data_IF_674891501223
#
_entry.id   IF_674891501223
#
_cell.length_a   1.000
_cell.length_b   1.000
_cell.length_c   1.000
_cell.angle_alpha   90.00
_cell.angle_beta   90.00
_cell.angle_gamma   90.00
#
_symmetry.space_group_name_H-M   'P 1'
#
loop_
_entity.id
_entity.type
_entity.pdbx_description
1 polymer ?
#
# COMPACT_ATOMS: atom_id res chain seq x y z
N UNK A 1 -11.21 27.21 -6.26
CA UNK A 1 -10.45 26.44 -7.49
C UNK A 1 -10.44 24.93 -7.60
N UNK A 2 -11.41 24.27 -8.08
CA UNK A 2 -11.57 22.92 -7.71
C UNK A 2 -11.31 22.43 -9.49
N UNK A 3 -10.09 22.84 -9.99
CA UNK A 3 -9.56 22.42 -11.28
C UNK A 3 -9.73 20.64 -11.68
N UNK A 4 -10.96 21.16 -12.05
CA UNK A 4 -11.49 19.54 -12.76
C UNK A 4 -10.37 18.27 -12.67
N UNK A 5 -10.19 17.32 -11.42
CA UNK A 5 -9.36 16.38 -11.85
C UNK A 5 -9.32 15.54 -12.63
N UNK A 6 -8.86 14.80 -13.49
CA UNK A 6 -9.17 13.83 -14.35
C UNK A 6 -9.20 12.15 -13.47
N UNK A 7 -10.14 11.39 -13.99
CA UNK A 7 -10.63 10.11 -13.12
C UNK A 7 -9.19 9.71 -12.53
N UNK A 8 -8.10 9.28 -13.32
CA UNK A 8 -7.11 8.89 -13.32
C UNK A 8 -6.01 9.87 -12.28
N UNK A 9 -6.31 10.84 -11.86
CA UNK A 9 -6.05 11.68 -10.74
C UNK A 9 -6.72 11.31 -9.41
N UNK A 10 -7.54 11.09 -9.91
CA UNK A 10 -9.05 10.62 -8.77
C UNK A 10 -8.44 9.44 -7.97
N UNK A 11 -8.16 8.44 -8.60
CA UNK A 11 -7.63 7.25 -8.91
C UNK A 11 -6.32 7.06 -7.66
N UNK A 12 -5.13 7.64 -8.20
CA UNK A 12 -3.92 8.08 -6.99
C UNK A 12 -4.35 8.68 -6.03
N UNK A 13 -4.95 9.45 -6.14
CA UNK A 13 -5.46 9.84 -4.45
C UNK A 13 -6.15 9.21 -3.49
N UNK A 14 -7.41 8.23 -4.57
CA UNK A 14 -7.48 7.14 -3.81
C UNK A 14 -6.64 5.83 -3.07
N UNK A 15 -6.06 5.20 -3.82
CA UNK A 15 -4.98 4.60 -3.42
C UNK A 15 -4.24 4.88 -2.14
N UNK A 16 -3.86 6.66 -2.30
CA UNK A 16 -3.05 6.85 -1.06
C UNK A 16 -3.71 7.12 0.31
N UNK A 17 -4.71 7.49 0.14
CA UNK A 17 -5.61 7.58 1.20
C UNK A 17 -5.92 5.95 1.82
N UNK A 18 -6.51 4.77 1.27
CA UNK A 18 -6.57 3.91 1.27
C UNK A 18 -5.51 2.97 2.12
N UNK A 19 -4.38 3.60 1.45
CA UNK A 19 -2.59 3.24 1.77
C UNK A 19 -2.51 3.26 3.66
N UNK A 20 -2.81 5.20 3.29
CA UNK A 20 -2.76 5.72 4.73
C UNK A 20 -3.41 4.79 5.85
N UNK A 21 -4.88 4.84 5.58
CA UNK A 21 -6.02 4.27 6.77
C UNK A 21 -5.68 2.84 6.99
N UNK A 22 -5.52 1.79 6.03
CA UNK A 22 -4.41 0.70 5.97
C UNK A 22 -3.68 0.54 7.06
N UNK A 23 -2.48 1.51 6.56
CA UNK A 23 -1.16 1.33 7.82
C UNK A 23 -1.88 1.71 9.03
N UNK A 24 -2.78 2.50 9.47
CA UNK A 24 -3.17 3.25 10.22
C UNK A 24 -3.96 2.39 11.20
N UNK A 25 -4.54 1.76 10.41
CA UNK A 25 -5.60 0.12 10.91
C UNK A 25 -4.35 -0.44 11.79
N UNK A 26 -3.56 -1.13 10.43
CA UNK A 26 -2.72 -2.05 10.81
C UNK A 26 -1.77 -2.01 11.99
N UNK A 27 -1.59 -0.32 12.15
CA UNK A 27 -0.92 -0.04 13.56
C UNK A 27 -1.35 -0.09 14.76
N UNK A 28 -2.90 0.63 15.02
CA UNK A 28 -3.23 0.68 16.23
C UNK A 28 -4.03 -0.80 16.61
N UNK A 29 -4.45 -1.75 15.45
CA UNK A 29 -5.23 -3.19 15.94
C UNK A 29 -3.87 -4.10 14.74
N UNK A 30 -3.25 -4.26 15.31
CA UNK A 30 -2.01 -5.05 14.68
C UNK A 30 -3.23 -7.22 14.58
N UNK A 31 -3.64 -7.14 15.23
CA UNK A 31 -4.31 -8.61 15.92
C UNK A 31 -5.54 -8.99 14.80
N UNK A 32 -5.94 -7.83 14.04
CA UNK A 32 -7.17 -8.25 13.26
C UNK A 32 -6.71 -8.30 11.74
N UNK A 33 -5.59 -7.63 11.63
CA UNK A 33 -4.44 -8.16 10.29
C UNK A 33 -3.72 -9.70 10.36
N UNK A 34 -2.78 -9.80 11.92
CA UNK A 34 -2.35 -10.77 12.18
C UNK A 34 -3.74 -12.06 11.68
N UNK A 35 -4.66 -12.07 12.52
CA UNK A 35 -5.59 -12.72 12.65
C UNK A 35 -6.51 -13.43 11.24
N UNK A 36 -6.45 -12.39 10.38
CA UNK A 36 -6.48 -12.69 9.04
C UNK A 36 -5.32 -13.87 8.38
N UNK A 37 -4.81 -13.52 8.62
CA UNK A 37 -3.37 -14.06 8.13
C UNK A 37 -2.70 -15.57 8.84
N UNK A 38 -4.03 -15.33 9.44
CA UNK A 38 -3.55 -16.87 10.60
C UNK A 38 -2.01 -16.62 11.55
N UNK A 39 -1.76 -16.01 11.56
CA UNK A 39 -0.11 -15.92 12.08
C UNK A 39 -0.45 -15.19 13.66
N UNK A 40 0.22 -16.02 14.73
CA UNK A 40 0.86 -16.05 16.16
C UNK A 40 1.22 -14.21 16.25
N UNK A 41 0.12 -14.08 17.46
CA UNK A 41 0.74 -12.31 17.77
C UNK A 41 1.35 -12.54 18.81
N UNK A 42 2.50 -12.90 18.93
CA UNK A 42 3.60 -12.32 19.65
C UNK A 42 3.99 -11.35 19.49
N UNK A 43 5.24 -10.38 20.69
CA UNK A 43 5.56 -9.50 21.18
C UNK A 43 6.61 -9.09 19.28
N UNK A 44 7.16 -9.93 19.11
CA UNK A 44 8.29 -9.70 17.47
C UNK A 44 7.39 -9.56 16.36
N UNK A 45 5.98 -10.34 16.04
CA UNK A 45 5.23 -10.55 15.00
C UNK A 45 4.61 -8.94 15.08
N UNK A 46 3.72 -8.61 16.32
CA UNK A 46 3.31 -7.74 16.42
C UNK A 46 4.05 -6.06 16.41
N UNK A 47 5.31 -6.40 16.62
CA UNK A 47 6.19 -5.51 16.79
C UNK A 47 6.38 -5.16 15.09
N UNK A 48 6.87 -5.96 14.02
CA UNK A 48 7.41 -5.88 13.14
C UNK A 48 6.09 -5.56 12.26
N UNK A 49 4.57 -6.10 12.30
CA UNK A 49 3.75 -5.54 11.82
C UNK A 49 3.45 -4.12 12.14
N UNK A 50 3.16 -3.79 13.18
CA UNK A 50 3.69 -2.17 13.74
C UNK A 50 4.30 -1.47 12.97
N UNK A 51 6.23 -1.97 12.49
CA UNK A 51 6.77 -1.32 11.68
C UNK A 51 6.30 -1.04 10.32
N UNK A 52 6.04 -2.03 9.66
CA UNK A 52 5.45 -2.23 8.23
C UNK A 52 4.23 -1.64 7.89
N UNK A 53 3.59 -1.17 9.26
CA UNK A 53 1.85 -0.59 9.12
C UNK A 53 2.48 1.28 9.01
N UNK A 54 3.66 1.85 9.95
CA UNK A 54 4.27 2.63 9.61
C UNK A 54 5.02 3.33 8.24
N UNK A 55 5.72 2.66 7.76
CA UNK A 55 6.24 2.00 6.41
C UNK A 55 5.45 2.82 5.52
N UNK A 56 4.16 1.29 5.15
CA UNK A 56 3.05 1.69 4.07
C UNK A 56 2.52 2.71 4.88
N UNK A 57 2.06 3.58 5.70
CA UNK A 57 1.49 5.22 5.76
C UNK A 57 2.14 5.86 5.23
N UNK A 58 3.64 5.84 5.42
CA UNK A 58 4.31 7.17 5.23
C UNK A 58 4.67 6.90 4.00
N UNK A 59 4.81 6.01 2.71
CA UNK A 59 4.51 5.90 1.52
C UNK A 59 3.21 6.47 1.16
N UNK A 60 1.89 5.75 2.16
CA UNK A 60 1.11 6.52 1.62
C UNK A 60 1.01 7.80 1.56
N UNK A 61 1.49 8.53 2.67
CA UNK A 61 1.01 10.01 2.56
C UNK A 61 1.96 10.60 1.67
N UNK A 62 2.89 10.20 1.53
CA UNK A 62 3.89 10.60 0.53
C UNK A 62 3.14 11.24 -1.04
N UNK A 63 2.62 9.82 -1.37
CA UNK A 63 1.64 9.47 -2.59
C UNK A 63 0.81 10.23 -2.42
N UNK A 64 0.10 10.50 -1.20
CA UNK A 64 -0.91 11.82 -1.08
C UNK A 64 -0.47 12.83 -1.32
N UNK A 65 0.54 13.40 -0.70
CA UNK A 65 1.20 14.61 -0.87
C UNK A 65 1.11 14.94 -2.20
N UNK A 66 2.12 14.23 -2.98
CA UNK A 66 1.96 14.75 -4.05
C UNK A 66 1.14 15.00 -5.07
N UNK A 67 0.33 13.89 -5.30
CA UNK A 67 -0.81 13.57 -5.48
C UNK A 67 -2.12 14.63 -5.59
N UNK A 68 -2.07 15.30 -4.29
CA UNK A 68 -2.96 16.29 -4.13
C UNK A 68 -2.82 17.23 -4.29
N UNK A 69 -1.39 17.65 -4.41
CA UNK A 69 -0.79 19.16 -5.12
C UNK A 69 -0.49 19.04 -6.61
N UNK A 70 -1.12 18.11 -7.05
CA UNK A 70 -0.99 17.87 -8.39
C UNK A 70 0.77 17.76 -8.78
N UNK A 71 1.34 18.06 -8.35
CA UNK A 71 2.89 18.13 -8.09
C UNK A 71 3.73 16.61 -8.68
N UNK A 72 2.77 16.03 -9.22
CA UNK A 72 3.29 14.79 -9.55
C UNK A 72 4.84 14.40 -9.54
N UNK A 73 5.48 14.23 -8.35
CA UNK A 73 6.68 13.67 -8.04
C UNK A 73 7.25 12.35 -8.77
N UNK A 74 7.96 11.97 -9.88
CA UNK A 74 8.05 10.57 -10.57
C UNK A 74 9.02 10.05 -9.62
N UNK A 75 9.78 10.37 -8.54
CA UNK A 75 10.30 9.17 -7.57
C UNK A 75 9.68 9.02 -6.13
N UNK A 76 8.83 9.69 -6.22
CA UNK A 76 7.86 9.42 -5.07
C UNK A 76 6.77 8.17 -5.23
N UNK A 77 5.92 8.43 -6.96
CA UNK A 77 5.34 7.85 -7.33
C UNK A 77 6.00 6.46 -7.81
N UNK A 78 7.03 6.01 -7.81
CA UNK A 78 8.10 5.16 -8.39
C UNK A 78 7.72 4.37 -6.97
N UNK A 79 8.50 4.95 -6.12
CA UNK A 79 8.77 4.38 -5.04
C UNK A 79 7.59 3.67 -4.23
N UNK A 80 6.45 4.68 -3.82
CA UNK A 80 5.08 4.05 -3.67
C UNK A 80 4.39 2.64 -4.14
N UNK A 81 4.39 2.77 -5.74
CA UNK A 81 4.50 1.50 -6.85
C UNK A 81 5.15 0.91 -6.53
N UNK A 82 6.45 0.37 -6.36
CA UNK A 82 7.51 -0.21 -5.71
C UNK A 82 7.42 -1.13 -4.59
N UNK A 83 6.54 -0.18 -3.64
CA UNK A 83 6.43 -0.59 -2.29
C UNK A 83 5.46 -1.59 -2.09
N UNK A 84 4.67 -1.06 -2.46
CA UNK A 84 3.23 -1.87 -3.14
C UNK A 84 3.56 -3.30 -3.68
N UNK A 85 4.56 -3.73 -4.55
CA UNK A 85 4.89 -4.58 -5.24
C UNK A 85 5.56 -5.72 -4.25
N UNK A 86 6.75 -4.92 -3.91
CA UNK A 86 7.61 -5.51 -2.60
C UNK A 86 6.27 -6.06 -1.87
N UNK A 87 5.40 -5.31 -1.25
CA UNK A 87 4.80 -5.96 -0.07
C UNK A 87 3.48 -7.12 -1.05
N UNK A 88 2.72 -7.13 -1.97
CA UNK A 88 1.95 -8.42 -2.92
C UNK A 88 3.29 -9.31 -2.82
N UNK A 89 4.27 -9.30 -3.19
CA UNK A 89 5.38 -10.17 -3.44
C UNK A 89 5.74 -11.24 -2.39
N UNK A 90 5.82 -10.46 -1.10
CA UNK A 90 5.99 -10.86 -0.15
C UNK A 90 5.39 -11.55 0.56
N UNK A 91 3.55 -11.75 0.67
CA UNK A 91 2.32 -12.01 0.89
C UNK A 91 2.16 -13.13 -0.11
N UNK A 92 2.14 -13.30 -1.20
CA UNK A 92 2.17 -14.04 -2.40
C UNK A 92 2.92 -15.41 -2.07
N UNK A 93 4.41 -14.92 -1.39
CA UNK A 93 5.15 -15.88 -1.20
C UNK A 93 4.89 -16.43 0.30
N UNK A 94 4.68 -15.87 0.85
CA UNK A 94 4.45 -16.34 2.41
C UNK A 94 3.07 -17.31 2.57
N UNK A 95 2.17 -16.67 1.39
CA UNK A 95 1.19 -17.93 0.86
C UNK A 95 1.31 -19.02 0.28
N UNK A 96 2.20 -19.02 -1.09
CA UNK A 96 3.17 -20.08 -1.41
C UNK A 96 3.46 -21.07 -0.58
N UNK A 97 4.18 -20.43 0.42
CA UNK A 97 5.20 -21.09 1.25
C UNK A 97 4.44 -21.77 2.43
N UNK A 98 2.95 -21.51 2.90
CA UNK A 98 1.81 -21.84 4.09
C UNK A 98 2.09 -20.93 5.09
N UNK A 99 3.33 -19.91 4.57
CA UNK A 99 3.64 -19.18 6.14
C UNK A 99 2.39 -18.53 6.75
N UNK A 100 1.59 -17.92 5.56
CA UNK A 100 0.11 -16.60 5.97
C UNK A 100 -0.89 -18.23 5.52
N UNK A 101 -1.89 -17.31 6.32
CA UNK A 101 -3.26 -18.11 5.50
C UNK A 101 -3.79 -17.37 4.04
N UNK A 102 -5.15 -18.04 3.26
CA UNK A 102 -5.39 -17.51 1.64
C UNK A 102 -6.25 -16.22 2.15
N UNK A 103 -6.27 -16.01 3.60
CA UNK A 103 -7.30 -14.67 3.87
C UNK A 103 -6.69 -13.80 3.52
N UNK A 104 -4.99 -13.42 3.16
CA UNK A 104 -4.04 -12.03 2.77
C UNK A 104 -4.05 -12.12 1.81
N UNK A 105 -4.63 -13.10 0.63
CA UNK A 105 -4.20 -12.73 -0.31
C UNK A 105 -5.18 -11.53 -1.15
N UNK A 106 -6.52 -11.48 -0.86
CA UNK A 106 -7.59 -9.87 -1.17
C UNK A 106 -6.36 -8.72 -0.81
N UNK A 107 -5.86 -8.95 0.05
CA UNK A 107 -4.76 -7.50 0.17
C UNK A 107 -3.58 -7.81 -0.84
N UNK A 108 -3.13 -8.38 -0.82
CA UNK A 108 -2.20 -8.70 -2.07
C UNK A 108 -2.58 -8.25 -3.59
N UNK A 109 -3.34 -8.86 -3.53
CA UNK A 109 -4.52 -8.66 -4.67
C UNK A 109 -4.51 -7.35 -4.91
N UNK A 110 -4.80 -6.27 -4.03
CA UNK A 110 -5.39 -5.14 -4.00
C UNK A 110 -3.86 -4.30 -4.30
N UNK A 111 -2.89 -4.30 -2.85
CA UNK A 111 -2.06 -3.63 -3.30
C UNK A 111 -0.60 -3.89 -4.42
N UNK A 112 -1.40 -5.15 -5.61
CA UNK A 112 -0.79 -5.20 -6.46
C UNK A 112 -1.10 -4.54 -7.66
N UNK A 113 -2.27 -4.60 -7.97
CA UNK A 113 -3.33 -3.67 -8.47
C UNK A 113 -2.75 -2.71 -8.88
N UNK A 114 -2.82 -2.25 -7.22
CA UNK A 114 -2.38 -0.36 -7.09
C UNK A 114 -0.79 0.10 -7.28
N UNK A 115 0.12 -1.00 -7.18
CA UNK A 115 1.16 -1.08 -7.38
C UNK A 115 1.62 -0.67 -8.70
N UNK A 116 0.99 -1.68 -9.96
CA UNK A 116 0.81 -1.50 -11.21
C UNK A 116 0.45 -0.57 -12.08
N UNK A 117 -0.85 0.24 -10.75
CA UNK A 117 -1.40 1.12 -11.36
C UNK A 117 -0.82 2.91 -11.41
N UNK A 118 0.28 2.80 -10.11
CA UNK A 118 0.85 3.88 -9.94
C UNK A 118 2.28 3.90 -10.79
N UNK A 119 2.83 2.88 -10.71
CA UNK A 119 3.92 2.89 -11.92
C UNK A 119 3.15 3.20 -13.24
N UNK A 120 2.31 2.48 -14.02
CA UNK A 120 1.26 3.05 -14.91
C UNK A 120 1.37 4.59 -15.23
N UNK A 121 1.07 4.83 -13.67
CA UNK A 121 1.07 6.46 -13.84
C UNK A 121 2.23 7.29 -13.95
N UNK A 122 3.41 7.11 -13.38
CA UNK A 122 4.24 7.56 -13.76
C UNK A 122 4.83 7.44 -15.21
N UNK A 123 4.91 6.22 -15.69
CA UNK A 123 5.24 5.66 -16.88
C UNK A 123 4.28 6.99 -17.89
N UNK A 124 2.89 7.07 -17.98
CA UNK A 124 2.33 8.12 -18.55
C UNK A 124 2.26 9.18 -18.80
N UNK A 125 3.38 10.00 -17.56
CA UNK A 125 3.96 11.22 -17.03
C UNK A 125 4.71 11.59 -17.99
N UNK A 126 5.81 10.47 -17.35
CA UNK A 126 7.36 10.86 -18.00
C UNK A 126 7.14 10.55 -19.62
N UNK A 127 6.60 10.52 -20.63
CA UNK A 127 6.22 10.24 -21.99
C UNK A 127 5.24 11.93 -22.49
#
# INVERSE_FOLDING_TARGET
MLRSRHWTEWLVVAIAVITILSGAVQFIVPGVALGAMSLEASNASVFLFRFLSVVTALFGAALLHTAWDKAYIPAVLLWAGLQKLAGTTLIVAAAVSGVVAVGALPVAIYDGLAGLYVLGFVYRRRG
#
